data_IF_130466163804
#
_entry.id   IF_130466163804
#
_cell.length_a   1.000
_cell.length_b   1.000
_cell.length_c   1.000
_cell.angle_alpha   90.00
_cell.angle_beta   90.00
_cell.angle_gamma   90.00
#
_symmetry.space_group_name_H-M   'P 1'
#
loop_
_entity.id
_entity.type
_entity.pdbx_description
1 polymer ?
#
# COMPACT_ATOMS: atom_id res chain seq x y z
N UNK A 1 -6.86 -16.70 -30.95
CA UNK A 1 -7.77 -15.52 -30.59
C UNK A 1 -6.87 -14.89 -30.67
N UNK A 2 -6.93 -13.31 -31.70
CA UNK A 2 -5.46 -12.26 -31.28
C UNK A 2 -6.12 -11.28 -30.41
N UNK A 3 -5.45 -10.75 -29.22
CA UNK A 3 -5.98 -9.93 -28.30
C UNK A 3 -5.68 -8.82 -28.68
N UNK A 4 -6.18 -7.59 -28.41
CA UNK A 4 -5.63 -6.32 -28.97
C UNK A 4 -5.30 -5.46 -27.61
N UNK A 5 -4.01 -4.83 -27.40
CA UNK A 5 -3.75 -4.32 -26.35
C UNK A 5 -4.02 -2.99 -26.40
N UNK A 6 -4.78 -2.22 -25.72
CA UNK A 6 -5.33 -1.06 -26.00
C UNK A 6 -4.53 0.26 -24.59
N UNK A 7 -3.55 0.97 -24.93
CA UNK A 7 -3.37 1.83 -23.85
C UNK A 7 -4.50 2.87 -23.41
N UNK A 8 -4.66 2.83 -22.17
CA UNK A 8 -5.90 3.92 -21.59
C UNK A 8 -4.87 5.16 -21.08
N UNK A 9 -6.10 6.26 -20.47
CA UNK A 9 -5.48 7.30 -20.25
C UNK A 9 -6.05 6.95 -19.20
N UNK A 10 -4.67 7.46 -17.62
CA UNK A 10 -5.36 7.43 -16.25
C UNK A 10 -5.53 9.23 -16.01
N UNK A 11 -6.96 9.75 -15.50
CA UNK A 11 -6.11 10.83 -15.25
C UNK A 11 -5.71 11.56 -13.94
N UNK A 12 -5.57 10.22 -13.06
CA UNK A 12 -5.34 10.66 -11.47
C UNK A 12 -3.55 10.74 -11.45
N UNK A 13 -3.55 12.01 -11.55
CA UNK A 13 -1.83 11.96 -11.29
C UNK A 13 -1.82 12.65 -9.82
N UNK A 14 -0.92 11.44 -8.94
CA UNK A 14 -0.97 12.11 -7.47
C UNK A 14 0.77 12.92 -7.56
N UNK A 15 0.92 13.74 -6.24
CA UNK A 15 2.49 14.04 -6.35
C UNK A 15 3.03 13.23 -6.24
N UNK A 16 3.16 11.83 -5.75
CA UNK A 16 3.73 11.08 -5.74
C UNK A 16 4.35 10.06 -6.75
N UNK A 17 3.18 9.79 -6.87
CA UNK A 17 2.90 8.81 -8.88
C UNK A 17 2.10 9.32 -9.40
N UNK A 18 2.23 8.63 -10.78
CA UNK A 18 1.57 8.62 -11.84
C UNK A 18 1.49 7.14 -12.54
N UNK A 19 -0.04 6.66 -12.87
CA UNK A 19 -0.08 5.49 -13.45
C UNK A 19 -0.53 5.22 -15.15
N UNK A 20 0.14 3.91 -15.55
CA UNK A 20 -0.54 3.72 -17.09
C UNK A 20 -1.32 2.89 -16.97
N UNK A 21 -2.48 2.76 -17.94
CA UNK A 21 -3.12 1.62 -17.91
C UNK A 21 -3.23 1.00 -19.46
N UNK A 22 -3.62 -0.40 -19.31
CA UNK A 22 -3.76 -1.20 -20.49
C UNK A 22 -5.02 -2.02 -20.51
N UNK A 23 -5.59 -2.13 -21.36
CA UNK A 23 -6.56 -2.78 -21.60
C UNK A 23 -6.37 -3.92 -22.53
N UNK A 24 -6.97 -5.34 -22.49
CA UNK A 24 -6.57 -6.91 -23.20
C UNK A 24 -8.23 -6.58 -23.53
N UNK A 25 -8.54 -6.90 -25.05
CA UNK A 25 -9.48 -6.99 -25.64
C UNK A 25 -9.76 -7.93 -26.90
N UNK A 26 -10.64 -9.33 -26.59
CA UNK A 26 -10.83 -9.96 -28.15
C UNK A 26 -11.08 -9.31 -29.29
N UNK A 27 -11.19 -10.26 -30.51
CA UNK A 27 -11.32 -9.62 -31.55
C UNK A 27 -12.78 -8.89 -31.89
N UNK A 28 -13.82 -8.74 -30.94
CA UNK A 28 -14.79 -8.53 -30.91
C UNK A 28 -15.03 -7.25 -30.08
N UNK A 29 -13.53 -6.43 -28.96
CA UNK A 29 -13.31 -6.22 -28.41
C UNK A 29 -14.32 -6.44 -26.68
N UNK A 30 -14.08 -7.13 -26.64
CA UNK A 30 -14.59 -7.31 -25.11
C UNK A 30 -13.55 -7.57 -23.87
N UNK A 31 -13.52 -6.82 -23.27
CA UNK A 31 -12.56 -7.03 -22.34
C UNK A 31 -12.22 -8.19 -21.74
N UNK A 32 -11.05 -8.40 -21.70
CA UNK A 32 -9.97 -9.90 -21.15
C UNK A 32 -9.18 -9.41 -20.21
N UNK A 33 -8.74 -8.47 -20.04
CA UNK A 33 -8.02 -8.54 -19.09
C UNK A 33 -7.12 -6.98 -18.76
N UNK A 34 -7.02 -6.51 -17.34
CA UNK A 34 -5.91 -5.09 -17.19
C UNK A 34 -4.85 -4.79 -16.70
N UNK A 35 -3.84 -4.16 -17.07
CA UNK A 35 -2.95 -4.13 -16.62
C UNK A 35 -2.46 -2.44 -16.27
N UNK A 36 -2.05 -2.31 -14.83
CA UNK A 36 -1.77 -1.17 -14.33
C UNK A 36 -0.38 -1.07 -13.81
N UNK A 37 0.23 0.28 -14.80
CA UNK A 37 1.62 0.75 -14.33
C UNK A 37 1.79 1.90 -13.32
N UNK A 38 1.78 1.37 -12.05
CA UNK A 38 2.25 2.65 -10.84
C UNK A 38 3.45 2.88 -11.15
N UNK A 39 4.06 4.44 -11.47
CA UNK A 39 5.46 5.15 -11.82
C UNK A 39 5.85 6.26 -10.67
N UNK A 40 6.54 5.68 -9.67
CA UNK A 40 6.73 6.11 -7.99
C UNK A 40 7.83 7.89 -8.83
N UNK A 41 7.54 8.97 -8.04
CA UNK A 41 8.08 10.02 -9.00
C UNK A 41 9.07 10.48 -7.58
N UNK A 42 8.91 9.80 -6.30
CA UNK A 42 9.16 10.31 -4.96
C UNK A 42 10.59 9.97 -5.05
N UNK A 43 12.15 10.63 -4.35
CA UNK A 43 12.91 10.77 -4.55
C UNK A 43 12.96 9.57 -3.48
N UNK A 44 14.54 8.76 -4.22
CA UNK A 44 14.62 7.32 -3.60
C UNK A 44 13.37 6.38 -4.41
N UNK A 45 12.84 6.74 -4.86
CA UNK A 45 11.98 5.65 -5.35
C UNK A 45 11.69 5.73 -6.74
N UNK A 46 12.23 6.40 -7.71
CA UNK A 46 12.15 6.85 -9.10
C UNK A 46 12.84 5.84 -9.91
N UNK A 47 13.20 4.67 -9.46
CA UNK A 47 13.87 3.69 -9.89
C UNK A 47 12.59 2.36 -10.09
N UNK A 48 11.59 2.49 -9.45
CA UNK A 48 10.67 1.32 -8.53
C UNK A 48 9.39 1.70 -10.21
N UNK A 49 8.77 0.68 -9.93
CA UNK A 49 7.83 0.41 -10.50
C UNK A 49 6.71 -0.54 -9.88
N UNK A 50 5.47 -0.23 -9.79
CA UNK A 50 4.34 -1.51 -9.08
C UNK A 50 3.57 -1.34 -10.48
N UNK A 51 3.41 -2.82 -10.05
CA UNK A 51 2.70 -3.35 -11.30
C UNK A 51 1.09 -4.16 -10.67
N UNK A 52 -0.12 -4.07 -10.68
CA UNK A 52 -0.77 -4.67 -10.92
C UNK A 52 -1.89 -5.18 -12.55
N UNK A 53 -2.70 -6.42 -12.11
CA UNK A 53 -2.62 -6.76 -13.20
C UNK A 53 -3.81 -7.76 -12.98
N UNK A 54 -4.78 -7.91 -13.65
CA UNK A 54 -6.22 -8.63 -13.82
C UNK A 54 -6.29 -9.18 -15.16
N UNK A 55 -6.63 -10.58 -15.25
CA UNK A 55 -7.16 -11.77 -16.61
C UNK A 55 -8.22 -12.16 -16.21
N UNK A 56 -9.32 -11.65 -16.88
CA UNK A 56 -10.70 -12.77 -16.72
C UNK A 56 -10.64 -14.08 -16.74
N UNK A 57 -11.20 -15.04 -15.65
CA UNK A 57 -10.78 -16.57 -15.45
C UNK A 57 -11.14 -16.96 -16.55
N UNK A 58 -12.11 -16.77 -17.46
CA UNK A 58 -12.25 -17.32 -18.65
C UNK A 58 -11.37 -17.46 -19.80
N UNK A 59 -10.07 -16.54 -19.69
CA UNK A 59 -9.33 -15.91 -20.70
C UNK A 59 -7.97 -15.98 -20.53
N UNK A 60 -7.82 -16.75 -19.05
CA UNK A 60 -6.60 -17.23 -18.30
C UNK A 60 -5.82 -18.35 -19.40
N UNK A 61 -4.89 -18.65 -19.24
CA UNK A 61 -3.76 -19.47 -20.07
C UNK A 61 -3.94 -19.09 -21.82
N UNK A 62 -4.59 -18.06 -22.54
CA UNK A 62 -4.71 -17.83 -24.08
C UNK A 62 -3.73 -16.69 -24.19
N UNK A 63 -3.06 -16.57 -23.34
CA UNK A 63 -1.55 -15.27 -23.63
C UNK A 63 -1.95 -13.80 -22.79
N UNK A 64 -3.08 -13.86 -22.50
CA UNK A 64 -3.55 -11.99 -22.58
C UNK A 64 -2.59 -11.72 -21.29
N UNK A 65 -2.30 -12.35 -20.09
CA UNK A 65 -1.49 -11.88 -19.32
C UNK A 65 -0.12 -11.77 -19.76
N UNK A 66 0.69 -12.44 -20.68
CA UNK A 66 2.05 -11.96 -21.33
C UNK A 66 1.83 -10.44 -21.87
N UNK A 67 0.78 -10.59 -22.77
CA UNK A 67 0.70 -9.73 -23.68
C UNK A 67 0.92 -8.78 -22.80
N UNK A 68 0.45 -8.12 -21.90
CA UNK A 68 -0.20 -7.55 -20.83
C UNK A 68 0.83 -7.20 -20.23
N UNK A 69 2.19 -8.04 -19.62
CA UNK A 69 2.81 -7.91 -18.72
C UNK A 69 3.97 -7.43 -19.98
N UNK A 70 4.16 -8.23 -21.25
CA UNK A 70 5.47 -7.26 -22.08
C UNK A 70 5.02 -5.75 -21.95
N UNK A 71 3.69 -5.29 -22.27
CA UNK A 71 3.48 -3.62 -22.74
C UNK A 71 3.50 -2.98 -21.57
N UNK A 72 3.47 -3.42 -20.05
CA UNK A 72 3.80 -2.95 -18.84
C UNK A 72 5.49 -2.90 -18.87
N UNK A 73 6.37 -3.73 -18.93
CA UNK A 73 7.26 -3.91 -19.10
C UNK A 73 8.07 -3.03 -20.09
N UNK A 74 7.87 -2.98 -21.29
CA UNK A 74 8.14 -1.94 -22.03
C UNK A 74 7.88 -0.47 -21.64
N UNK A 75 6.63 -0.24 -21.11
CA UNK A 75 6.54 0.72 -20.67
C UNK A 75 7.52 1.48 -19.35
N UNK A 76 7.83 0.87 -18.64
CA UNK A 76 8.43 0.54 -17.51
C UNK A 76 10.07 1.04 -18.05
N UNK A 77 10.66 0.01 -18.81
CA UNK A 77 11.93 0.34 -19.11
C UNK A 77 12.54 1.91 -20.42
N UNK A 78 11.11 2.26 -21.12
CA UNK A 78 10.90 3.40 -21.38
C UNK A 78 11.14 4.67 -20.20
N UNK A 79 10.06 4.39 -18.99
CA UNK A 79 10.22 5.53 -18.16
C UNK A 79 11.46 5.01 -17.44
N UNK A 80 13.03 3.87 -17.78
CA UNK A 80 13.78 4.19 -17.25
C UNK A 80 13.74 3.24 -15.85
N UNK A 81 12.77 2.45 -15.46
CA UNK A 81 12.28 2.18 -14.01
C UNK A 81 13.42 0.65 -14.27
N UNK A 82 13.99 0.43 -13.19
CA UNK A 82 14.86 -0.81 -13.33
C UNK A 82 14.36 -1.90 -12.59
N UNK A 83 13.55 -1.70 -11.61
CA UNK A 83 12.87 -2.40 -10.67
C UNK A 83 11.73 -2.55 -10.67
N UNK A 84 10.56 -3.50 -10.67
CA UNK A 84 9.75 -3.99 -11.18
C UNK A 84 8.85 -4.82 -9.79
N UNK A 85 7.90 -3.95 -9.02
CA UNK A 85 6.88 -5.24 -8.03
C UNK A 85 5.85 -5.50 -8.61
N UNK A 86 5.59 -6.66 -7.96
CA UNK A 86 3.74 -6.83 -7.74
C UNK A 86 3.80 -7.49 -6.81
N UNK A 87 1.83 -7.45 -6.34
CA UNK A 87 1.66 -8.63 -5.54
C UNK A 87 0.74 -9.44 -6.15
N UNK A 88 0.71 -10.37 -5.46
CA UNK A 88 0.12 -11.19 -5.58
C UNK A 88 -0.33 -12.39 -4.28
N UNK A 89 -1.39 -13.36 -4.20
CA UNK A 89 -1.60 -14.50 -3.50
C UNK A 89 -0.99 -15.74 -3.15
N UNK A 90 -0.68 -15.74 -2.26
CA UNK A 90 0.53 -17.20 -2.48
C UNK A 90 -0.06 -18.34 -2.89
N UNK A 91 0.91 -18.72 -3.57
CA UNK A 91 0.28 -20.40 -4.60
C UNK A 91 -0.70 -20.04 -5.50
N UNK A 92 -1.00 -18.60 -5.86
CA UNK A 92 -1.65 -18.36 -6.56
C UNK A 92 -1.42 -18.90 -8.42
N UNK A 93 -2.51 -18.61 -9.03
CA UNK A 93 -2.33 -18.66 -10.58
C UNK A 93 -1.26 -17.39 -11.20
N UNK A 94 -1.69 -15.98 -10.23
CA UNK A 94 -0.51 -15.16 -10.44
C UNK A 94 0.85 -15.75 -9.71
N UNK A 95 0.98 -15.74 -8.55
CA UNK A 95 2.38 -16.26 -8.34
C UNK A 95 3.10 -16.93 -9.21
N UNK A 96 2.43 -18.17 -9.70
CA UNK A 96 2.95 -19.38 -10.61
C UNK A 96 3.68 -18.45 -11.99
N UNK A 97 2.80 -17.19 -12.76
CA UNK A 97 2.55 -16.69 -13.63
C UNK A 97 3.87 -15.53 -13.81
N UNK A 98 3.81 -15.13 -12.49
CA UNK A 98 5.06 -13.87 -12.10
C UNK A 98 6.57 -14.64 -12.24
N UNK A 99 6.65 -15.97 -11.59
CA UNK A 99 7.40 -16.46 -11.37
C UNK A 99 8.44 -17.48 -12.17
N UNK A 100 7.21 -17.14 -13.39
CA UNK A 100 7.50 -18.11 -14.89
C UNK A 100 8.06 -16.69 -15.51
N UNK A 101 7.92 -15.80 -15.69
CA UNK A 101 8.26 -14.32 -16.07
C UNK A 101 9.47 -14.06 -14.93
N UNK A 102 9.67 -14.90 -14.65
CA UNK A 102 11.46 -13.76 -14.16
C UNK A 102 10.85 -12.98 -12.89
N UNK A 103 10.33 -13.26 -11.78
CA UNK A 103 10.13 -12.28 -10.57
C UNK A 103 10.35 -13.60 -9.59
N UNK A 104 11.04 -13.06 -8.84
CA UNK A 104 11.41 -13.62 -7.49
C UNK A 104 10.03 -12.99 -6.01
N UNK A 105 9.53 -14.48 -5.36
CA UNK A 105 9.39 -13.94 -3.85
C UNK A 105 10.31 -13.36 -3.23
N UNK A 106 9.95 -11.77 -2.88
CA UNK A 106 11.01 -11.37 -1.76
C UNK A 106 10.44 -10.64 -0.15
N UNK A 107 9.16 -10.65 -0.27
CA UNK A 107 8.52 -10.31 0.91
C UNK A 107 7.01 -10.81 0.72
N UNK A 108 6.70 -11.46 2.43
CA UNK A 108 5.08 -12.53 2.38
C UNK A 108 4.66 -11.45 3.07
N UNK A 109 3.72 -10.50 3.03
CA UNK A 109 2.52 -10.12 3.48
C UNK A 109 1.69 -10.89 4.57
N UNK A 110 1.15 -10.60 5.16
CA UNK A 110 -0.08 -11.44 6.41
C UNK A 110 -0.94 -10.56 6.35
N UNK A 111 -2.53 -10.49 5.59
CA UNK A 111 -3.66 -9.94 5.81
C UNK A 111 -4.83 -10.53 6.71
N UNK A 112 -4.85 -10.00 8.03
CA UNK A 112 -5.42 -10.87 8.78
C UNK A 112 -6.53 -9.86 8.31
N UNK A 113 -8.29 -10.86 8.64
CA UNK A 113 -9.36 -9.88 8.90
C UNK A 113 -10.44 -10.44 10.38
N UNK A 114 -10.62 -9.62 11.05
CA UNK A 114 -10.94 -9.84 12.29
C UNK A 114 -12.61 -9.17 11.98
N UNK A 115 -13.33 -10.60 12.02
CA UNK A 115 -14.43 -10.70 11.94
C UNK A 115 -15.50 -10.44 12.85
N UNK A 116 -16.14 -8.80 13.53
CA UNK A 116 -16.53 -8.24 14.49
C UNK A 116 -17.34 -8.88 15.18
N UNK A 117 -18.72 -10.05 14.32
CA UNK A 117 -19.56 -10.72 14.93
C UNK A 117 -19.63 -11.88 15.55
N UNK A 118 -18.13 -12.18 15.46
CA UNK A 118 -17.86 -12.97 16.28
C UNK A 118 -16.29 -12.65 17.26
N UNK A 119 -16.23 -11.31 17.89
CA UNK A 119 -15.52 -10.49 18.49
C UNK A 119 -15.64 -11.36 19.87
N UNK A 120 -14.25 -11.50 20.45
CA UNK A 120 -14.58 -12.36 22.11
C UNK A 120 -14.82 -11.20 22.72
N UNK A 121 -16.05 -10.66 23.42
CA UNK A 121 -16.35 -9.52 24.36
C UNK A 121 -15.84 -9.38 25.72
N UNK A 122 -15.45 -11.04 26.20
CA UNK A 122 -14.66 -10.94 27.70
C UNK A 122 -13.07 -10.24 27.40
N UNK A 123 -12.80 -10.69 26.28
CA UNK A 123 -11.04 -10.24 25.49
C UNK A 123 -11.47 -8.85 25.38
N UNK A 124 -12.48 -8.08 25.06
CA UNK A 124 -12.81 -6.73 24.83
C UNK A 124 -12.72 -6.49 26.00
N UNK A 125 -13.30 -6.58 27.18
CA UNK A 125 -13.82 -6.07 28.71
C UNK A 125 -12.15 -6.16 29.40
N UNK A 126 -11.39 -7.36 28.94
CA UNK A 126 -9.81 -7.53 29.93
C UNK A 126 -8.97 -6.72 29.34
N UNK A 127 -9.12 -5.99 27.85
CA UNK A 127 -8.20 -5.00 27.07
C UNK A 127 -8.79 -3.97 27.93
N UNK A 128 -9.99 -3.61 28.17
CA UNK A 128 -10.37 -2.10 28.67
C UNK A 128 -10.25 -2.19 29.88
N UNK A 129 -9.82 -3.32 30.92
CA UNK A 129 -9.57 -3.19 32.05
C UNK A 129 -7.78 -2.91 32.18
N UNK A 130 -7.15 -3.38 31.00
CA UNK A 130 -5.61 -3.24 30.96
C UNK A 130 -5.37 -1.11 30.52
N UNK A 131 -6.14 -0.93 29.58
CA UNK A 131 -6.13 0.39 29.30
C UNK A 131 -6.62 1.56 30.73
N UNK A 132 -7.28 0.84 31.94
CA UNK A 132 -7.49 1.58 32.46
C UNK A 132 -6.62 2.15 34.01
N UNK A 133 -5.58 1.00 33.85
CA UNK A 133 -4.87 0.69 34.85
C UNK A 133 -3.74 1.64 34.84
N UNK A 134 -3.00 2.74 35.76
CA UNK A 134 -2.32 3.03 35.51
C UNK A 134 -0.94 2.86 34.67
N UNK A 135 -0.29 3.53 33.94
CA UNK A 135 0.51 3.27 33.36
C UNK A 135 1.66 4.40 33.60
N UNK A 136 2.56 4.30 34.66
CA UNK A 136 3.35 5.55 35.34
C UNK A 136 4.30 5.68 34.36
N UNK A 137 4.55 6.93 34.00
CA UNK A 137 5.78 7.41 32.80
C UNK A 137 4.79 7.65 31.44
N UNK A 138 3.67 7.35 31.35
CA UNK A 138 3.04 7.24 29.73
C UNK A 138 1.38 7.99 29.94
N UNK A 139 1.30 8.84 29.38
CA UNK A 139 -0.15 8.63 28.80
C UNK A 139 -0.98 8.91 27.39
N UNK A 140 -2.36 8.17 27.64
CA UNK A 140 -2.40 8.07 25.92
C UNK A 140 -3.45 9.05 25.74
N UNK A 141 -3.33 9.39 24.48
CA UNK A 141 -4.20 10.56 23.62
C UNK A 141 -4.92 10.10 22.28
N UNK A 142 -6.09 10.60 21.90
CA UNK A 142 -6.08 10.55 20.94
C UNK A 142 -6.70 11.59 19.97
N UNK A 143 -6.63 11.35 19.05
CA UNK A 143 -7.17 12.29 17.65
C UNK A 143 -7.61 11.82 16.53
N UNK A 144 -8.87 12.29 15.61
CA UNK A 144 -9.44 12.00 14.30
C UNK A 144 -9.13 13.49 13.34
N UNK A 145 -8.21 12.75 12.41
CA UNK A 145 -8.13 13.30 10.93
C UNK A 145 -6.25 13.70 11.14
N UNK A 146 -6.20 14.46 11.17
CA UNK A 146 -4.83 15.34 11.05
C UNK A 146 -4.35 15.66 12.23
N UNK A 147 -2.94 15.47 12.64
CA UNK A 147 -2.43 15.31 14.23
C UNK A 147 -2.54 16.71 14.43
N UNK A 148 -2.55 17.11 15.95
CA UNK A 148 -2.00 18.19 16.24
C UNK A 148 -0.91 18.35 16.14
N UNK A 149 -0.66 20.02 15.70
CA UNK A 149 0.46 20.51 15.59
C UNK A 149 1.50 20.60 16.47
N UNK A 150 1.43 20.67 17.61
CA UNK A 150 1.93 20.27 18.74
C UNK A 150 2.80 18.95 19.15
N UNK A 151 2.17 17.85 18.51
CA UNK A 151 2.77 16.59 18.23
C UNK A 151 2.98 16.38 16.65
N UNK A 152 3.35 16.62 15.74
CA UNK A 152 3.34 16.67 14.66
C UNK A 152 4.87 16.22 14.34
N UNK A 153 5.29 16.61 15.45
CA UNK A 153 6.98 16.55 14.70
C UNK A 153 7.55 14.67 15.33
N UNK A 154 6.89 14.87 16.95
CA UNK A 154 7.15 13.60 17.51
C UNK A 154 6.55 12.50 16.96
N UNK A 155 5.42 12.45 16.11
CA UNK A 155 4.40 11.71 15.94
C UNK A 155 5.15 11.32 14.17
N UNK A 156 5.67 12.13 13.52
CA UNK A 156 6.53 11.79 12.54
C UNK A 156 7.57 11.22 12.56
N UNK A 157 8.87 11.56 13.74
CA UNK A 157 9.75 10.81 14.16
C UNK A 157 9.23 9.24 14.53
N UNK A 158 8.41 8.87 15.39
CA UNK A 158 7.69 7.62 16.15
C UNK A 158 7.19 6.87 14.64
N UNK A 159 7.02 7.37 13.49
CA UNK A 159 6.62 6.61 11.94
C UNK A 159 8.28 5.79 11.69
N UNK A 160 9.05 6.63 11.96
CA UNK A 160 10.68 6.55 10.92
C UNK A 160 10.95 5.22 11.95
N UNK A 161 10.30 4.83 13.06
CA UNK A 161 10.70 3.70 13.94
C UNK A 161 9.83 2.25 12.72
N UNK A 162 8.47 2.67 12.11
CA UNK A 162 8.02 1.91 11.29
C UNK A 162 8.96 1.59 10.12
N UNK A 163 9.95 2.28 10.13
CA UNK A 163 11.11 2.39 8.59
C UNK A 163 11.98 0.50 9.00
N UNK A 164 11.85 0.43 10.27
CA UNK A 164 12.38 -0.99 10.67
C UNK A 164 11.58 -2.18 10.24
N UNK A 165 10.44 -2.16 9.11
CA UNK A 165 9.04 -3.27 9.15
C UNK A 165 10.29 -3.75 8.06
N UNK A 166 10.60 -5.37 8.01
CA UNK A 166 11.48 -6.03 7.34
C UNK A 166 11.27 -6.27 5.47
N UNK A 167 11.44 -5.18 5.00
CA UNK A 167 11.22 -4.98 3.85
C UNK A 167 12.12 -6.08 2.65
N UNK A 168 12.41 -7.43 3.52
CA UNK A 168 13.14 -8.32 3.09
C UNK A 168 14.30 -7.99 1.77
N UNK A 169 13.80 -8.88 0.93
CA UNK A 169 14.79 -8.43 -0.84
C UNK A 169 14.09 -7.72 -1.30
N UNK A 170 13.33 -6.92 -0.87
CA UNK A 170 12.20 -5.79 -2.16
C UNK A 170 13.10 -5.13 -2.25
N UNK A 171 13.23 -4.04 -3.21
CA UNK A 171 13.68 -3.33 -3.90
C UNK A 171 13.04 -1.89 -3.66
N UNK A 172 12.33 -1.84 -2.81
CA UNK A 172 10.63 -1.27 -2.74
C UNK A 172 11.11 0.23 -2.52
N UNK A 173 12.47 0.61 -2.38
CA UNK A 173 13.16 2.69 -2.13
C UNK A 173 13.42 2.54 -0.13
N UNK A 174 13.85 3.67 0.25
CA UNK A 174 13.91 4.24 1.56
C UNK A 174 13.02 5.41 1.19
N UNK A 175 11.50 5.43 2.11
CA UNK A 175 10.74 6.62 1.94
C UNK A 175 10.68 7.72 3.37
N UNK A 176 11.23 8.60 3.35
CA UNK A 176 11.80 9.57 4.64
C UNK A 176 10.07 10.01 5.18
N UNK A 177 9.74 9.58 6.35
CA UNK A 177 8.57 10.18 6.87
C UNK A 177 9.64 11.65 7.47
N UNK A 178 8.68 12.64 7.28
CA UNK A 178 8.29 14.12 7.62
C UNK A 178 7.23 14.49 8.18
N UNK A 179 7.02 16.18 8.72
CA UNK A 179 5.83 15.99 9.26
C UNK A 179 4.77 16.46 8.07
N UNK A 180 5.20 17.04 6.99
CA UNK A 180 4.78 17.37 5.86
C UNK A 180 4.11 16.33 5.42
N UNK A 181 4.69 14.87 5.28
CA UNK A 181 4.11 13.45 5.31
C UNK A 181 3.16 13.48 5.44
N UNK A 182 2.99 13.49 7.05
CA UNK A 182 2.26 12.72 7.68
C UNK A 182 0.66 13.99 7.50
N UNK A 183 0.62 14.97 7.74
CA UNK A 183 -0.30 16.11 7.38
C UNK A 183 -1.07 15.92 5.76
N UNK A 184 0.02 15.79 4.80
CA UNK A 184 -0.74 15.36 3.40
C UNK A 184 -1.20 14.09 3.27
N UNK A 185 -0.82 13.22 4.15
CA UNK A 185 -1.49 11.48 4.52
C UNK A 185 -2.70 12.07 5.20
N UNK A 186 -3.38 12.15 6.04
CA UNK A 186 -4.30 12.87 6.86
C UNK A 186 -5.07 13.32 5.91
N UNK A 187 -4.89 14.84 5.01
CA UNK A 187 -5.46 15.49 3.76
C UNK A 187 -6.17 14.21 2.91
N UNK A 188 -5.61 13.43 2.60
CA UNK A 188 -5.75 12.61 1.64
C UNK A 188 -6.96 11.87 2.03
N UNK A 189 -6.81 11.03 3.19
CA UNK A 189 -7.80 10.33 3.34
C UNK A 189 -9.39 11.27 3.88
N UNK A 190 -9.03 12.94 4.53
CA UNK A 190 -9.96 13.21 4.69
C UNK A 190 -11.13 14.21 3.54
N UNK A 191 -9.90 14.08 1.85
CA UNK A 191 -10.42 14.75 0.47
C UNK A 191 -11.37 13.39 0.10
N UNK A 192 -11.04 12.01 0.12
CA UNK A 192 -12.18 11.00 0.67
C UNK A 192 -12.84 10.69 1.11
N UNK A 193 -13.65 11.31 1.86
CA UNK A 193 -14.60 11.71 3.07
C UNK A 193 -14.66 10.61 4.45
N UNK A 194 -13.24 9.98 4.64
CA UNK A 194 -12.99 8.70 5.12
C UNK A 194 -12.41 9.10 6.91
N UNK A 195 -12.35 8.66 7.67
CA UNK A 195 -12.26 8.98 8.86
C UNK A 195 -10.84 8.07 9.37
N UNK A 196 -9.85 9.08 9.43
CA UNK A 196 -8.77 8.45 10.40
C UNK A 196 -8.82 8.19 12.02
N UNK A 197 -8.70 7.41 12.63
CA UNK A 197 -8.55 7.46 14.23
C UNK A 197 -7.23 7.10 14.87
N UNK A 198 -6.58 8.05 15.65
CA UNK A 198 -5.15 7.72 15.54
C UNK A 198 -4.96 7.58 17.49
N UNK A 199 -4.60 6.64 17.92
CA UNK A 199 -4.27 6.83 19.64
C UNK A 199 -2.43 6.53 19.89
N UNK A 200 -2.13 7.54 20.43
CA UNK A 200 -0.95 7.74 20.75
C UNK A 200 -0.34 7.39 22.29
N UNK A 201 0.65 6.62 22.15
CA UNK A 201 1.54 6.87 23.70
C UNK A 201 2.53 8.13 23.55
N UNK A 202 1.83 8.72 24.72
CA UNK A 202 3.07 10.10 25.32
C UNK A 202 3.64 9.66 26.31
N UNK A 203 5.28 9.96 25.90
CA UNK A 203 6.09 10.07 27.50
C UNK A 203 5.83 11.20 27.96
N UNK A 204 5.69 10.83 29.19
CA UNK A 204 5.26 12.03 30.40
C UNK A 204 6.66 13.01 30.88
N UNK A 205 7.47 12.55 30.82
CA UNK A 205 8.66 12.62 30.89
C UNK A 205 8.86 14.37 30.09
N UNK A 206 9.03 14.22 28.81
CA UNK A 206 9.42 14.97 27.59
C UNK A 206 7.97 14.98 26.73
N UNK A 207 7.20 14.61 26.83
CA UNK A 207 6.20 15.09 25.53
C UNK A 207 6.12 14.06 24.66
N UNK A 208 7.41 13.69 24.30
CA UNK A 208 7.10 13.05 22.71
C UNK A 208 6.13 11.79 22.87
N UNK A 209 6.05 11.36 21.26
CA UNK A 209 5.05 10.00 21.13
C UNK A 209 6.15 9.37 20.75
N UNK A 210 6.07 8.06 21.70
CA UNK A 210 6.55 6.89 21.92
C UNK A 210 5.93 5.48 21.02
N UNK A 211 4.82 5.73 20.91
CA UNK A 211 3.84 4.67 20.08
C UNK A 211 2.89 5.10 19.67
N UNK A 212 2.08 4.34 18.61
CA UNK A 212 0.73 5.24 18.02
C UNK A 212 -0.04 3.95 17.49
N UNK A 213 -1.25 3.81 17.34
CA UNK A 213 -1.64 2.77 16.81
C UNK A 213 -2.90 4.10 15.57
N UNK A 214 -3.45 3.22 14.64
CA UNK A 214 -4.15 3.68 13.30
C UNK A 214 -5.29 2.94 13.65
N UNK A 215 -6.27 3.52 13.13
CA UNK A 215 -7.92 2.96 12.71
C UNK A 215 -8.45 3.54 11.48
N UNK A 216 -8.37 3.40 10.10
CA UNK A 216 -8.64 3.87 8.78
C UNK A 216 -8.66 3.06 7.95
N UNK A 217 -9.35 3.62 6.82
CA UNK A 217 -9.67 2.72 5.49
C UNK A 217 -7.85 2.60 4.98
N UNK A 218 -7.49 1.87 4.45
CA UNK A 218 -6.03 1.30 3.86
C UNK A 218 -6.34 1.07 2.40
#
# INVERSE_FOLDING_TARGET
>A
MSYRITALTDPESTASSHRLAWLASDGEGAPAGSAFLRLFVKEGQEHLAELEMAVHRCERRRGVGTRLLEAAVTAARRERRRSLIAQTEGDSPGGHFLAAHGFRAVLALTYARLPLADADLDRIDRIGRIVQQPHPGYRLIQWEGTVPPELARTFAASRRAMDDMPMDGTDYGTVVWDVDRVLSAADVIAERGELLHTVAVVDTADGSVVGFSELGPF
#
